data_IF_457795480502
#
_entry.id   IF_457795480502
#
_cell.length_a   1.000
_cell.length_b   1.000
_cell.length_c   1.000
_cell.angle_alpha   90.00
_cell.angle_beta   90.00
_cell.angle_gamma   90.00
#
_symmetry.space_group_name_H-M   'P 1'
#
loop_
_entity.id
_entity.type
_entity.pdbx_description
1 polymer ?
#
# COMPACT_ATOMS: atom_id res chain seq x y z
N UNK A 1 -17.37 -10.12 0.79
CA UNK A 1 -15.79 -10.10 0.37
C UNK A 1 -15.23 -8.74 1.74
N UNK A 2 -14.63 -8.80 2.11
CA UNK A 2 -13.27 -7.98 3.17
C UNK A 2 -13.75 -6.46 2.62
N UNK A 3 -13.43 -5.33 2.92
CA UNK A 3 -13.49 -3.85 3.00
C UNK A 3 -12.32 -3.55 3.12
N UNK A 4 -11.38 -3.54 1.98
CA UNK A 4 -10.19 -2.66 2.25
C UNK A 4 -10.36 -0.95 2.49
N UNK A 5 -9.70 -0.24 3.29
CA UNK A 5 -9.78 1.15 3.06
C UNK A 5 -8.71 1.63 2.72
N UNK A 6 -8.38 2.75 2.03
CA UNK A 6 -7.04 3.64 1.49
C UNK A 6 -6.94 4.66 1.93
N UNK A 7 -5.78 5.31 2.45
CA UNK A 7 -5.70 6.87 1.53
C UNK A 7 -4.59 6.58 0.24
N UNK A 8 -4.29 7.49 -0.73
CA UNK A 8 -3.69 7.71 -1.76
C UNK A 8 -3.30 8.95 -1.91
N UNK A 9 -2.31 9.10 -2.65
CA UNK A 9 -1.13 10.60 -2.84
C UNK A 9 -0.49 10.21 -4.09
N UNK A 10 0.16 11.19 -4.32
CA UNK A 10 1.34 11.21 -5.19
C UNK A 10 2.75 9.88 -4.63
N UNK A 11 3.08 9.51 -5.68
CA UNK A 11 4.25 8.30 -4.71
C UNK A 11 5.35 8.97 -4.22
N UNK A 12 5.85 10.07 -5.14
CA UNK A 12 7.12 10.80 -4.27
C UNK A 12 6.64 11.63 -2.85
N UNK A 13 5.17 12.25 -2.84
CA UNK A 13 4.54 12.72 -1.34
C UNK A 13 4.65 11.30 -0.17
N UNK A 14 3.64 10.03 -1.06
CA UNK A 14 4.10 8.96 0.09
C UNK A 14 5.69 8.36 0.13
N UNK A 15 6.48 8.20 -0.35
CA UNK A 15 7.71 7.59 -0.59
C UNK A 15 8.86 8.15 -0.19
N UNK A 16 9.04 9.80 -0.48
CA UNK A 16 9.89 10.36 -0.51
C UNK A 16 9.62 11.85 0.37
N UNK A 17 8.87 12.16 0.66
CA UNK A 17 8.50 13.62 1.16
C UNK A 17 7.83 13.15 2.97
N UNK A 18 7.12 12.43 3.09
CA UNK A 18 6.87 11.90 3.91
C UNK A 18 7.41 10.25 4.76
N UNK A 19 7.43 10.44 6.24
CA UNK A 19 8.54 9.66 7.09
C UNK A 19 7.67 8.51 7.01
N UNK A 20 6.71 8.30 6.07
CA UNK A 20 6.19 7.04 6.35
C UNK A 20 6.58 5.87 6.18
N UNK A 21 7.75 5.41 5.42
CA UNK A 21 8.55 4.12 5.87
C UNK A 21 8.88 3.57 6.94
N UNK A 22 9.20 4.72 7.66
CA UNK A 22 9.27 4.95 9.47
C UNK A 22 8.34 4.29 10.19
N UNK A 23 6.84 4.88 10.26
CA UNK A 23 6.11 4.57 10.63
C UNK A 23 5.43 3.32 10.31
N UNK A 24 5.54 3.21 8.82
CA UNK A 24 4.83 1.25 8.90
C UNK A 24 5.46 0.52 9.53
N UNK A 25 7.13 0.54 9.26
CA UNK A 25 7.88 0.01 9.74
C UNK A 25 7.48 -0.58 11.76
N UNK A 26 7.80 0.75 12.23
CA UNK A 26 7.68 0.56 13.94
C UNK A 26 5.97 0.15 13.93
N UNK A 27 4.87 -0.04 12.83
CA UNK A 27 3.72 -0.11 12.92
C UNK A 27 3.83 -1.63 12.79
N UNK A 28 4.55 -2.28 11.91
CA UNK A 28 4.81 -3.73 11.69
C UNK A 28 5.52 -4.38 12.98
N UNK A 29 6.47 -4.22 13.46
CA UNK A 29 7.69 -4.68 14.95
C UNK A 29 6.07 -4.45 15.76
N UNK A 30 5.09 -3.14 16.13
CA UNK A 30 4.18 -3.21 17.32
C UNK A 30 3.21 -4.61 16.79
N UNK A 31 3.41 -5.08 15.61
CA UNK A 31 2.19 -6.05 15.44
C UNK A 31 2.65 -7.35 15.79
N UNK A 32 4.10 -7.54 14.77
CA UNK A 32 4.96 -8.86 15.38
C UNK A 32 4.65 -8.85 16.91
N UNK A 33 5.23 -8.14 17.42
CA UNK A 33 5.13 -7.83 18.94
C UNK A 33 4.17 -8.71 19.63
N UNK A 34 3.27 -8.45 19.25
CA UNK A 34 1.32 -8.56 19.67
C UNK A 34 1.39 -9.80 19.17
N UNK A 35 1.87 -10.82 18.21
CA UNK A 35 1.67 -11.83 16.92
C UNK A 35 0.35 -11.89 16.65
N UNK A 36 0.23 -10.18 16.00
CA UNK A 36 -1.41 -9.75 15.18
C UNK A 36 -0.50 -10.16 13.64
N UNK A 37 -1.42 -10.77 12.61
CA UNK A 37 -1.14 -10.33 11.56
C UNK A 37 -1.72 -9.20 10.94
N UNK A 38 -0.38 -8.76 10.24
CA UNK A 38 -0.31 -7.31 9.56
C UNK A 38 -1.43 -7.60 8.33
N UNK A 39 -2.31 -6.50 8.71
CA UNK A 39 -2.99 -6.05 7.39
C UNK A 39 -3.53 -4.33 7.49
N UNK A 40 -2.08 -4.40 6.79
CA UNK A 40 -1.95 -2.90 6.15
C UNK A 40 -0.77 -3.22 5.09
N UNK A 41 -0.42 -2.18 4.11
CA UNK A 41 0.40 -2.08 3.02
C UNK A 41 0.53 -0.61 2.54
N UNK A 42 1.81 -0.98 2.13
CA UNK A 42 1.94 0.21 1.25
C UNK A 42 2.06 -0.11 -0.47
N UNK A 43 1.25 -0.10 -1.35
CA UNK A 43 0.80 -0.18 -2.52
C UNK A 43 1.58 1.11 -3.43
N UNK A 44 3.10 1.11 -4.32
CA UNK A 44 2.87 1.78 -5.35
C UNK A 44 2.02 0.96 -6.54
N UNK A 45 1.60 2.57 -7.26
CA UNK A 45 1.28 2.24 -8.72
C UNK A 45 -0.01 1.29 -8.80
N UNK A 46 -1.00 1.78 -7.25
CA UNK A 46 -2.35 0.58 -7.22
C UNK A 46 -2.99 0.42 -8.18
N UNK A 47 -3.35 -1.37 -8.75
CA UNK A 47 -4.07 -0.80 -9.96
C UNK A 47 -5.49 -0.62 -9.75
N UNK A 48 -5.64 -1.06 -7.93
CA UNK A 48 -7.74 -0.70 -7.68
C UNK A 48 -7.88 0.58 -7.92
N UNK A 49 -6.96 1.56 -8.18
CA UNK A 49 -6.96 2.89 -8.52
C UNK A 49 -7.62 3.77 -9.65
N UNK A 50 -7.42 2.49 -10.95
CA UNK A 50 -8.07 1.90 -12.50
C UNK A 50 -9.13 1.59 -12.21
N UNK A 51 -9.83 1.10 -11.30
CA UNK A 51 -11.26 0.05 -11.52
C UNK A 51 -11.89 1.03 -11.32
N UNK A 52 -13.27 0.78 -11.98
CA UNK A 52 -14.56 1.71 -12.40
C UNK A 52 -15.12 2.20 -10.89
N UNK A 53 -15.17 1.15 -9.83
CA UNK A 53 -15.73 1.48 -8.44
C UNK A 53 -14.96 2.69 -7.37
N UNK A 54 -13.69 2.56 -8.04
CA UNK A 54 -12.69 3.88 -7.30
C UNK A 54 -12.29 4.85 -8.50
N UNK A 55 -12.18 4.98 -9.12
CA UNK A 55 -12.35 5.78 -10.35
C UNK A 55 -13.22 7.03 -10.31
N UNK A 56 -14.68 6.36 -9.99
CA UNK A 56 -15.81 7.40 -10.11
C UNK A 56 -16.11 7.74 -8.98
N UNK A 57 -15.58 7.54 -7.48
CA UNK A 57 -15.63 8.26 -5.91
C UNK A 57 -14.96 8.47 -5.11
N UNK A 58 -13.60 9.43 -5.97
CA UNK A 58 -12.48 9.75 -5.72
C UNK A 58 -12.05 11.45 -5.88
N UNK A 59 -11.06 11.86 -5.50
CA UNK A 59 -10.57 13.19 -5.87
C UNK A 59 -9.20 12.75 -6.96
N UNK A 60 -8.94 13.28 -7.78
CA UNK A 60 -8.17 13.30 -8.90
C UNK A 60 -6.67 13.26 -7.83
N UNK A 61 -5.87 11.80 -8.04
CA UNK A 61 -5.20 11.31 -7.48
C UNK A 61 -3.97 11.64 -8.37
N UNK A 62 -2.85 12.58 -8.05
CA UNK A 62 -1.64 12.96 -8.77
C UNK A 62 -0.83 11.52 -9.28
N UNK A 63 -0.56 11.40 -10.61
CA UNK A 63 0.42 10.09 -10.91
C UNK A 63 2.05 10.56 -11.24
N UNK A 64 2.80 9.46 -11.37
CA UNK A 64 2.09 7.94 -10.22
C UNK A 64 1.75 8.27 -8.79
N UNK A 65 1.04 7.37 -8.40
CA UNK A 65 0.46 7.30 -7.40
C UNK A 65 0.79 5.99 -6.41
N UNK A 66 0.88 6.26 -5.54
CA UNK A 66 0.86 5.42 -3.87
C UNK A 66 -0.27 5.24 -3.41
N UNK A 67 -0.32 4.10 -2.57
CA UNK A 67 -1.79 4.12 -1.65
C UNK A 67 -0.70 3.38 -0.25
N UNK A 68 -1.33 3.59 0.98
CA UNK A 68 -1.42 2.99 2.03
C UNK A 68 -3.03 2.09 1.86
N UNK A 69 -2.79 1.12 2.11
CA UNK A 69 -4.20 0.18 2.13
C UNK A 69 -4.12 -0.66 3.50
N UNK A 70 -5.37 -1.25 4.08
CA UNK A 70 -5.50 -1.41 5.19
C UNK A 70 -7.08 -1.97 5.15
N UNK A 71 -7.54 -3.03 5.65
CA UNK A 71 -8.61 -3.52 6.97
C UNK A 71 -9.33 -2.93 7.59
N UNK A 72 -8.17 -2.41 8.42
CA UNK A 72 -8.68 -1.17 9.70
C UNK A 72 -8.67 -0.11 9.24
N UNK A 73 -10.26 0.15 9.28
CA UNK A 73 -10.41 1.44 8.70
C UNK A 73 -9.92 2.83 9.38
N UNK A 74 -9.81 2.06 11.24
CA UNK A 74 -9.26 3.18 11.93
C UNK A 74 -8.01 3.69 11.50
N UNK A 75 -6.98 2.67 11.44
CA UNK A 75 -5.79 3.24 10.51
C UNK A 75 -5.73 4.39 9.76
N UNK A 76 -6.71 3.71 8.42
CA UNK A 76 -7.00 4.66 7.21
C UNK A 76 -7.01 6.20 7.72
N UNK A 77 -8.10 6.73 9.11
CA UNK A 77 -8.14 7.70 9.12
C UNK A 77 -7.40 8.19 9.81
N UNK A 78 -6.77 6.99 10.46
CA UNK A 78 -5.68 8.03 11.51
C UNK A 78 -4.50 8.88 10.29
N UNK A 79 -3.91 8.16 9.28
CA UNK A 79 -3.14 8.09 8.26
C UNK A 79 -3.93 9.36 7.67
N UNK A 80 -5.45 9.36 7.33
CA UNK A 80 -6.07 10.95 6.58
C UNK A 80 -5.34 11.68 7.44
N UNK A 81 -5.86 11.81 8.51
CA UNK A 81 -5.80 12.88 9.79
C UNK A 81 -4.41 13.82 9.37
N UNK A 82 -2.67 12.64 9.67
CA UNK A 82 -1.71 12.58 9.60
C UNK A 82 -1.56 13.50 8.40
N UNK A 83 -1.56 12.91 7.23
CA UNK A 83 -1.34 13.30 6.17
C UNK A 83 -1.97 14.51 5.36
N UNK A 84 -2.93 14.72 5.53
CA UNK A 84 -4.15 16.45 4.97
C UNK A 84 -4.17 15.86 3.70
N UNK A 85 -3.17 16.26 2.76
CA UNK A 85 -3.28 16.11 1.29
C UNK A 85 -3.71 14.89 0.35
N UNK A 86 -4.35 13.85 1.08
CA UNK A 86 -4.32 12.65 0.66
C UNK A 86 -6.06 12.03 0.29
N UNK A 87 -6.42 11.69 -1.07
CA UNK A 87 -7.36 11.12 -1.03
C UNK A 87 -7.83 9.69 -0.23
N UNK A 88 -8.98 9.62 0.36
CA UNK A 88 -9.61 8.62 1.58
C UNK A 88 -10.55 7.72 0.82
N UNK A 89 -10.52 6.77 0.80
CA UNK A 89 -11.55 5.80 0.09
C UNK A 89 -11.52 4.46 0.65
N UNK A 90 -12.56 3.58 -0.10
CA UNK A 90 -12.83 1.93 0.70
C UNK A 90 -12.79 1.60 -0.48
N UNK A 91 -12.82 0.15 -0.84
CA UNK A 91 -13.69 -0.99 -1.94
C UNK A 91 -13.79 -2.20 -1.48
N UNK A 92 -14.99 -3.09 -1.79
CA UNK A 92 -14.54 -4.73 -1.37
C UNK A 92 -13.62 -5.40 -2.97
N UNK A 93 -12.76 -6.40 -1.97
CA UNK A 93 -12.56 -7.31 -3.00
C UNK A 93 -12.15 -8.49 -2.27
N UNK A 94 -11.92 -9.63 -3.15
CA UNK A 94 -11.92 -10.01 -4.61
C UNK A 94 -13.28 -9.41 -5.12
N UNK A 95 -13.17 -8.32 -6.14
CA UNK A 95 -14.52 -8.59 -7.43
C UNK A 95 -13.71 -8.87 -8.63
N UNK A 96 -14.52 -8.86 -9.86
CA UNK A 96 -14.51 -8.64 -11.24
C UNK A 96 -13.51 -7.65 -11.86
N UNK A 97 -13.77 -6.41 -11.16
CA UNK A 97 -12.76 -5.60 -11.39
C UNK A 97 -11.90 -5.41 -10.51
N UNK A 98 -11.44 -5.69 -9.59
CA UNK A 98 -10.39 -5.54 -8.40
C UNK A 98 -10.42 -7.57 -8.05
N UNK A 99 -9.71 -7.65 -8.91
CA UNK A 99 -9.39 -9.48 -8.63
C UNK A 99 -7.92 -9.21 -7.82
N UNK A 100 -6.96 -8.38 -6.96
CA UNK A 100 -5.98 -8.09 -5.75
C UNK A 100 -6.29 -6.74 -5.93
N UNK A 101 -6.70 -6.97 -4.46
CA UNK A 101 -6.74 -5.10 -3.71
C UNK A 101 -4.93 -4.70 -3.77
N UNK A 102 -4.28 -5.43 -3.73
CA UNK A 102 -2.87 -4.92 -3.11
C UNK A 102 -2.20 -5.00 -4.59
N UNK A 103 -2.30 -5.68 -6.01
CA UNK A 103 -2.18 -5.37 -7.24
C UNK A 103 -1.46 -3.71 -7.45
N UNK A 104 0.04 -4.09 -8.02
CA UNK A 104 0.76 -3.32 -8.65
C UNK A 104 1.36 -3.33 -9.85
N UNK A 105 0.45 -1.67 -10.91
CA UNK A 105 1.01 -1.96 -12.32
C UNK A 105 2.36 -1.38 -12.48
N UNK A 106 3.44 -1.40 -11.22
CA UNK A 106 4.41 -1.12 -11.72
C UNK A 106 5.32 -2.01 -12.25
N UNK A 107 5.85 -2.43 -13.83
CA UNK A 107 6.35 -3.56 -14.19
C UNK A 107 7.73 -4.23 -13.01
N UNK A 108 7.71 -4.97 -12.49
CA UNK A 108 8.61 -5.69 -12.13
C UNK A 108 9.76 -5.87 -12.79
N UNK A 109 10.58 -4.76 -12.76
CA UNK A 109 12.06 -4.77 -13.41
C UNK A 109 12.47 -6.27 -12.87
N UNK A 110 13.18 -6.92 -13.66
CA UNK A 110 13.96 -8.30 -13.28
C UNK A 110 14.95 -7.75 -12.55
N UNK A 111 15.45 -7.00 -12.48
CA UNK A 111 16.91 -6.27 -11.47
C UNK A 111 16.36 -6.16 -10.12
N UNK A 112 15.38 -5.99 -9.82
CA UNK A 112 14.56 -5.91 -8.23
C UNK A 112 14.49 -7.89 -7.93
N UNK A 113 14.36 -8.30 -8.82
CA UNK A 113 14.38 -9.68 -8.02
C UNK A 113 15.81 -10.33 -7.87
N UNK A 114 16.90 -9.60 -8.86
CA UNK A 114 18.53 -10.54 -8.51
C UNK A 114 18.65 -9.57 -7.36
N UNK A 115 18.31 -8.78 -6.39
CA UNK A 115 18.73 -8.42 -5.59
C UNK A 115 18.31 -9.33 -4.25
N UNK A 116 17.19 -9.82 -4.05
CA UNK A 116 16.50 -10.83 -3.38
C UNK A 116 17.11 -12.27 -3.24
N UNK A 117 18.05 -12.49 -4.92
CA UNK A 117 18.20 -13.88 -4.78
C UNK A 117 20.14 -13.88 -3.67
N UNK A 118 20.64 -12.29 -4.17
CA UNK A 118 21.61 -12.32 -3.65
C UNK A 118 22.42 -11.68 -2.08
N UNK A 119 21.49 -12.32 -1.18
CA UNK A 119 21.19 -12.34 0.20
C UNK A 119 21.43 -13.76 1.22
N UNK A 120 21.26 -14.49 0.02
CA UNK A 120 21.52 -16.12 0.30
C UNK A 120 22.96 -16.70 -0.28
N UNK A 121 23.82 -16.61 0.69
CA UNK A 121 25.35 -17.42 0.35
C UNK A 121 24.96 -18.69 1.45
N UNK A 122 24.35 -19.83 0.84
CA UNK A 122 25.08 -20.61 2.40
C UNK A 122 26.55 -20.50 2.53
N UNK A 123 26.94 -20.41 3.72
CA UNK A 123 28.21 -20.74 3.94
C UNK A 123 28.61 -22.00 3.69
N UNK A 124 29.67 -22.26 2.88
CA UNK A 124 30.62 -22.98 2.78
C UNK A 124 31.90 -22.96 4.00
N UNK A 125 32.33 -23.81 4.80
CA UNK A 125 33.51 -23.74 5.80
C UNK A 125 32.91 -24.55 6.84
#
# INVERSE_FOLDING_TARGET
MPTYHYVAASERFLCEEEPLAEVLRERRDHYREQGKTVDFWLVRQPAFLDAEPVKTTGAAVPRPAAAVVSTDAKFIDFMKLRLEWVARGQFEAPTSAIPDPLASLKVKNEKDSLAAVRLHKPGEG
#
